data_IF_377986868509
#
_entry.id   IF_377986868509
#
_cell.length_a   1.000
_cell.length_b   1.000
_cell.length_c   1.000
_cell.angle_alpha   90.00
_cell.angle_beta   90.00
_cell.angle_gamma   90.00
#
_symmetry.space_group_name_H-M   'P 1'
#
loop_
_entity.id
_entity.type
_entity.pdbx_description
1 polymer ?
#
# COMPACT_ATOMS: atom_id res chain seq x y z
N UNK A 1 69.91 39.33 -23.09
CA UNK A 1 68.97 38.07 -23.15
C UNK A 1 68.02 38.30 -23.60
N UNK A 2 67.76 37.26 -24.73
CA UNK A 2 66.37 37.45 -24.96
C UNK A 2 64.99 36.60 -24.04
N UNK A 3 64.10 37.53 -24.21
CA UNK A 3 63.08 36.92 -23.52
C UNK A 3 62.49 35.82 -24.15
N UNK A 4 62.66 34.33 -23.90
CA UNK A 4 61.75 33.19 -24.12
C UNK A 4 60.37 33.70 -24.81
N UNK A 5 59.78 33.54 -25.71
CA UNK A 5 58.72 34.27 -26.65
C UNK A 5 58.05 32.21 -25.91
N UNK A 6 57.17 32.57 -26.14
CA UNK A 6 55.83 31.13 -25.82
C UNK A 6 55.91 30.78 -27.12
N UNK A 7 56.49 29.39 -27.43
CA UNK A 7 56.19 28.70 -28.57
C UNK A 7 55.03 28.66 -28.90
N UNK A 8 54.45 28.67 -30.13
CA UNK A 8 53.03 28.94 -30.76
C UNK A 8 52.20 27.79 -30.38
N UNK A 9 53.41 26.77 -30.63
CA UNK A 9 52.49 25.54 -31.02
C UNK A 9 51.41 25.05 -28.86
N UNK A 10 52.90 25.59 -28.17
CA UNK A 10 52.20 24.95 -26.91
C UNK A 10 51.25 26.25 -26.54
N UNK A 11 51.33 27.09 -26.92
CA UNK A 11 49.80 27.93 -26.98
C UNK A 11 48.80 27.66 -27.08
N UNK A 12 48.79 27.08 -28.61
CA UNK A 12 47.57 26.08 -29.14
C UNK A 12 46.93 24.80 -28.16
N UNK A 13 48.32 24.17 -27.91
CA UNK A 13 48.25 23.14 -27.58
C UNK A 13 46.76 23.42 -25.59
N UNK A 14 47.94 24.39 -25.36
CA UNK A 14 47.11 25.29 -24.08
C UNK A 14 45.68 25.54 -24.24
N UNK A 15 45.11 26.16 -25.29
CA UNK A 15 44.09 26.73 -25.50
C UNK A 15 43.16 25.24 -25.61
N UNK A 16 43.57 23.99 -26.60
CA UNK A 16 42.65 22.91 -26.69
C UNK A 16 42.43 22.50 -25.85
N UNK A 17 43.58 22.42 -24.40
CA UNK A 17 43.36 21.48 -23.48
C UNK A 17 42.16 21.73 -22.63
N UNK A 18 42.49 23.43 -22.18
CA UNK A 18 41.67 24.27 -21.35
C UNK A 18 40.35 24.61 -22.46
N UNK A 19 39.71 24.06 -23.78
CA UNK A 19 38.64 24.02 -24.43
C UNK A 19 38.02 22.26 -23.94
N UNK A 20 38.58 21.65 -23.64
CA UNK A 20 38.51 19.80 -23.44
C UNK A 20 38.13 20.12 -21.92
N UNK A 21 39.06 20.83 -21.20
CA UNK A 21 38.40 20.51 -19.66
C UNK A 21 37.26 20.97 -19.39
N UNK A 22 36.94 22.34 -20.04
CA UNK A 22 35.14 23.17 -20.13
C UNK A 22 34.52 22.14 -20.37
N UNK A 23 35.02 21.33 -21.35
CA UNK A 23 33.40 20.54 -22.16
C UNK A 23 33.56 19.34 -21.11
N UNK A 24 34.05 18.65 -20.29
CA UNK A 24 34.41 17.32 -20.02
C UNK A 24 33.57 17.92 -18.32
N UNK A 25 34.18 19.00 -17.80
CA UNK A 25 33.28 19.86 -16.53
C UNK A 25 32.03 20.05 -16.96
N UNK A 26 31.47 21.10 -18.08
CA UNK A 26 30.08 20.91 -18.33
C UNK A 26 29.01 19.64 -18.49
N UNK A 27 30.07 18.76 -19.01
CA UNK A 27 29.42 17.32 -19.52
C UNK A 27 29.06 16.52 -17.95
N UNK A 28 30.09 16.32 -17.33
CA UNK A 28 29.82 16.31 -16.05
C UNK A 28 28.87 16.69 -15.39
N UNK A 29 29.16 18.19 -14.85
CA UNK A 29 27.79 18.71 -14.47
C UNK A 29 26.32 18.30 -14.81
N UNK A 30 26.10 18.43 -15.98
CA UNK A 30 24.99 18.44 -17.03
C UNK A 30 24.33 16.87 -16.45
N UNK A 31 25.66 15.98 -16.78
CA UNK A 31 25.06 14.40 -16.30
C UNK A 31 24.59 14.27 -14.73
N UNK A 32 25.48 15.03 -13.67
CA UNK A 32 24.99 14.93 -12.50
C UNK A 32 23.66 15.80 -12.20
N UNK A 33 23.06 16.56 -12.87
CA UNK A 33 22.10 17.40 -12.58
C UNK A 33 20.52 16.28 -13.38
N UNK A 34 21.20 15.93 -14.73
CA UNK A 34 20.30 15.03 -14.86
C UNK A 34 20.04 14.09 -14.24
N UNK A 35 21.23 13.26 -14.10
CA UNK A 35 20.98 12.08 -12.87
C UNK A 35 20.34 12.27 -11.41
N UNK A 36 20.44 13.22 -11.07
CA UNK A 36 19.77 14.09 -10.11
C UNK A 36 18.54 14.34 -9.61
N UNK A 37 17.78 14.60 -11.21
CA UNK A 37 16.52 15.09 -11.51
C UNK A 37 15.65 13.56 -11.54
N UNK A 38 15.89 12.52 -12.38
CA UNK A 38 15.98 10.92 -12.20
C UNK A 38 15.61 10.58 -11.15
N UNK A 39 16.67 10.54 -10.20
CA UNK A 39 16.37 9.89 -9.28
C UNK A 39 15.32 10.84 -8.10
N UNK A 40 15.32 11.98 -8.08
CA UNK A 40 13.94 13.20 -7.37
C UNK A 40 12.60 12.65 -7.97
N UNK A 41 12.71 12.47 -9.53
CA UNK A 41 11.14 11.97 -9.89
C UNK A 41 10.86 10.51 -9.64
N UNK A 42 12.17 9.48 -9.51
CA UNK A 42 11.68 8.23 -9.57
C UNK A 42 11.45 7.97 -7.91
N UNK A 43 11.82 8.92 -6.96
CA UNK A 43 11.64 8.95 -5.46
C UNK A 43 10.12 9.74 -5.19
N UNK A 44 9.90 10.73 -6.04
CA UNK A 44 8.53 11.15 -6.58
C UNK A 44 7.32 10.26 -6.85
N UNK A 45 7.53 9.42 -7.75
CA UNK A 45 6.81 8.73 -8.36
C UNK A 45 6.70 7.20 -7.14
N UNK A 46 7.42 6.63 -6.94
CA UNK A 46 8.21 5.55 -6.17
C UNK A 46 7.31 5.88 -4.59
N UNK A 47 7.36 7.11 -3.89
CA UNK A 47 5.83 6.87 -2.76
C UNK A 47 5.20 7.27 -2.72
N UNK A 48 3.86 6.43 -3.95
CA UNK A 48 2.26 6.77 -3.89
C UNK A 48 2.23 5.99 -2.48
N UNK A 49 1.30 6.45 -1.74
CA UNK A 49 1.01 5.64 -0.50
C UNK A 49 -0.28 4.76 -0.98
N UNK A 50 0.09 3.96 -0.28
CA UNK A 50 -1.71 2.89 -0.99
C UNK A 50 -2.67 3.42 -0.30
N UNK A 51 -3.48 3.89 -0.97
CA UNK A 51 -4.63 4.24 -0.14
C UNK A 51 -5.66 3.09 -0.17
N UNK A 52 -6.44 2.89 1.01
CA UNK A 52 -7.19 1.63 1.14
C UNK A 52 -8.45 2.35 0.55
N UNK A 53 -9.26 1.10 -0.15
CA UNK A 53 -10.81 1.06 -0.63
C UNK A 53 -11.51 1.50 0.41
N UNK A 54 -12.16 2.75 0.02
CA UNK A 54 -13.32 2.88 0.83
C UNK A 54 -14.60 1.95 1.81
N UNK A 55 -15.13 1.85 2.37
CA UNK A 55 -15.84 1.30 3.19
C UNK A 55 -17.41 1.38 2.42
N UNK A 56 -17.66 -0.15 2.08
CA UNK A 56 -18.78 -0.01 1.24
C UNK A 56 -19.93 -0.29 2.35
N UNK A 57 -21.35 0.26 1.40
CA UNK A 57 -22.27 0.42 2.68
C UNK A 57 -23.05 -1.26 2.49
N UNK A 58 -23.27 -1.35 3.94
CA UNK A 58 -24.51 -2.51 4.59
C UNK A 58 -25.28 -2.25 4.87
N UNK A 59 -26.36 -3.37 5.58
CA UNK A 59 -27.47 -2.95 6.22
C UNK A 59 -27.55 -3.63 7.38
N UNK A 60 -27.53 -2.68 8.84
CA UNK A 60 -28.15 -3.55 9.69
C UNK A 60 -29.93 -3.87 10.26
N UNK A 61 -29.76 -5.43 10.83
CA UNK A 61 -30.53 -5.81 11.08
C UNK A 61 -30.10 -6.68 12.51
N UNK A 62 -31.49 -6.86 13.27
CA UNK A 62 -31.05 -7.53 14.82
C UNK A 62 -29.49 -7.34 15.64
N UNK A 63 -29.63 -6.30 15.23
CA UNK A 63 -27.70 -6.13 15.84
C UNK A 63 -26.73 -6.68 15.24
N UNK A 64 -27.16 -6.99 13.87
CA UNK A 64 -25.56 -7.35 12.85
C UNK A 64 -25.51 -6.44 11.24
N UNK A 65 -24.57 -6.25 11.07
CA UNK A 65 -24.06 -5.77 9.92
C UNK A 65 -24.60 -7.23 8.86
N UNK A 66 -25.47 -6.87 8.15
CA UNK A 66 -26.00 -7.65 7.00
C UNK A 66 -25.56 -7.49 5.50
N UNK A 67 -25.08 -8.19 4.70
CA UNK A 67 -23.92 -7.92 3.60
C UNK A 67 -25.07 -8.58 2.71
N UNK A 68 -25.20 -8.88 1.56
CA UNK A 68 -26.25 -9.74 0.50
C UNK A 68 -24.56 -10.43 0.08
N UNK A 69 -24.49 -12.04 -0.14
CA UNK A 69 -23.57 -12.50 -0.60
C UNK A 69 -23.45 -12.56 -2.10
N UNK A 70 -24.41 -12.30 -2.35
CA UNK A 70 -24.50 -11.66 -3.94
C UNK A 70 -23.12 -10.66 -4.83
N UNK A 71 -23.56 -9.57 -3.33
CA UNK A 71 -22.09 -8.64 -3.63
C UNK A 71 -20.70 -8.58 -3.62
N UNK A 72 -20.81 -9.66 -2.82
CA UNK A 72 -19.59 -10.39 -2.30
C UNK A 72 -18.58 -11.41 -2.94
N UNK A 73 -19.34 -12.20 -4.11
CA UNK A 73 -19.01 -13.52 -4.28
C UNK A 73 -18.32 -13.25 -5.62
N UNK A 74 -17.68 -12.48 -5.78
CA UNK A 74 -16.51 -11.71 -6.93
C UNK A 74 -15.06 -12.00 -6.71
N UNK A 75 -14.97 -12.25 -5.42
CA UNK A 75 -13.27 -13.10 -5.42
C UNK A 75 -12.54 -11.80 -5.03
N UNK A 76 -13.29 -10.51 -4.81
CA UNK A 76 -11.99 -9.63 -4.63
C UNK A 76 -12.97 -9.48 -2.77
N UNK A 77 -11.21 -8.41 -2.81
CA UNK A 77 -11.45 -7.59 -1.47
C UNK A 77 -12.57 -6.82 -1.35
N UNK A 78 -13.40 -6.69 -0.26
CA UNK A 78 -14.21 -5.95 0.24
C UNK A 78 -14.55 -5.14 1.71
N UNK A 79 -14.57 -4.15 1.72
CA UNK A 79 -14.28 -3.70 3.25
C UNK A 79 -15.31 -2.95 3.56
N UNK A 80 -15.60 -2.86 4.69
CA UNK A 80 -16.76 -2.42 5.89
C UNK A 80 -16.03 -1.95 7.00
N UNK A 81 -16.82 -0.63 7.58
CA UNK A 81 -16.88 0.12 8.67
C UNK A 81 -17.59 0.00 9.59
N UNK A 82 -17.99 0.34 10.50
CA UNK A 82 -18.70 0.34 11.78
C UNK A 82 -18.00 1.14 12.59
N UNK A 83 -19.29 2.59 12.99
CA UNK A 83 -18.80 3.26 14.22
C UNK A 83 -19.29 2.75 15.43
N UNK A 84 -18.46 3.07 16.27
CA UNK A 84 -18.87 2.05 17.55
C UNK A 84 -19.91 2.64 19.02
N UNK A 85 -20.41 2.90 19.78
CA UNK A 85 -20.69 3.50 20.35
C UNK A 85 -19.92 4.44 21.13
N UNK A 86 -18.61 4.14 21.16
CA UNK A 86 -17.49 5.23 21.76
C UNK A 86 -16.91 6.14 20.56
N UNK A 87 -17.34 5.92 19.70
CA UNK A 87 -17.15 6.75 18.05
C UNK A 87 -15.83 6.35 17.38
N UNK A 88 -15.03 5.05 17.51
CA UNK A 88 -14.31 4.46 17.22
C UNK A 88 -14.79 3.79 15.93
N UNK A 89 -14.01 3.84 14.40
CA UNK A 89 -14.23 3.30 13.48
C UNK A 89 -13.64 1.87 13.53
N UNK A 90 -14.13 1.24 13.63
CA UNK A 90 -13.61 -0.63 13.35
C UNK A 90 -14.04 -0.99 11.78
N UNK A 91 -12.76 -1.32 11.32
CA UNK A 91 -13.20 -1.45 9.62
C UNK A 91 -12.68 -3.19 9.68
N UNK A 92 -14.29 -3.80 8.97
CA UNK A 92 -13.38 -5.33 8.67
C UNK A 92 -13.52 -5.43 7.35
N UNK A 93 -13.23 -7.10 6.76
CA UNK A 93 -13.19 -7.49 5.51
C UNK A 93 -13.52 -8.45 5.40
N UNK A 94 -14.08 -8.87 4.13
CA UNK A 94 -14.66 -9.91 3.66
C UNK A 94 -14.01 -10.32 2.22
N UNK A 95 -14.00 -11.74 1.78
CA UNK A 95 -13.29 -12.03 0.63
C UNK A 95 -13.59 -13.52 0.22
N UNK A 96 -14.59 -13.58 -0.51
CA UNK A 96 -14.76 -15.17 -0.90
C UNK A 96 -13.33 -15.94 -1.59
N UNK A 97 -13.53 -16.88 -0.96
CA UNK A 97 -12.73 -17.73 -0.99
C UNK A 97 -13.28 -19.40 -2.07
N UNK A 98 -12.33 -20.36 -2.73
CA UNK A 98 -12.68 -21.33 -3.06
C UNK A 98 -13.57 -22.04 -2.41
N UNK A 99 -15.06 -22.15 -3.24
CA UNK A 99 -15.83 -23.06 -2.96
C UNK A 99 -17.05 -22.39 -2.06
N UNK A 100 -17.09 -21.32 -2.43
CA UNK A 100 -18.33 -20.47 -1.96
C UNK A 100 -17.99 -20.01 0.13
N UNK A 101 -17.58 -20.66 0.28
CA UNK A 101 -16.85 -20.12 1.36
C UNK A 101 -16.53 -18.41 1.77
N UNK A 102 -16.04 -18.00 2.76
CA UNK A 102 -16.02 -16.43 2.79
C UNK A 102 -14.49 -16.03 4.06
N UNK A 103 -13.63 -15.79 3.81
CA UNK A 103 -12.63 -15.29 5.43
C UNK A 103 -13.23 -13.81 5.45
N UNK A 104 -13.46 -13.42 6.80
CA UNK A 104 -13.79 -12.55 7.26
C UNK A 104 -13.04 -12.35 8.19
N UNK A 105 -12.96 -10.88 8.63
CA UNK A 105 -11.66 -10.65 9.72
C UNK A 105 -11.75 -9.20 10.35
N UNK A 106 -10.95 -8.67 10.59
CA UNK A 106 -10.41 -7.12 11.06
C UNK A 106 -9.54 -6.96 9.88
N UNK A 107 -9.83 -5.79 9.83
CA UNK A 107 -8.91 -4.88 8.76
C UNK A 107 -7.64 -4.21 9.53
N UNK A 108 -7.13 -5.58 10.14
CA UNK A 108 -5.99 -5.20 11.42
C UNK A 108 -5.48 -6.34 11.36
N UNK A 109 -4.16 -7.16 11.50
CA UNK A 109 -3.73 -7.97 12.56
C UNK A 109 -3.11 -7.40 13.60
N UNK A 110 -2.89 -8.76 14.23
CA UNK A 110 -1.85 -8.94 15.66
C UNK A 110 -0.16 -8.20 15.88
N UNK A 111 0.41 -8.31 14.14
CA UNK A 111 1.74 -7.55 14.54
C UNK A 111 1.63 -6.00 13.77
N UNK A 112 0.43 -5.84 12.63
CA UNK A 112 0.56 -4.75 12.26
C UNK A 112 -0.49 -3.62 12.66
N UNK A 113 -1.06 -4.19 13.88
CA UNK A 113 -2.36 -3.57 14.02
C UNK A 113 -3.50 -2.93 13.13
N UNK A 114 -4.23 -1.80 12.63
CA UNK A 114 -4.96 -1.08 12.22
C UNK A 114 -4.74 -0.68 10.68
N UNK A 115 -3.46 -1.28 10.47
CA UNK A 115 -2.53 -1.11 9.05
C UNK A 115 -3.79 -1.21 7.60
N UNK A 116 -4.65 -2.05 7.89
CA UNK A 116 -5.34 -2.22 6.88
C UNK A 116 -4.73 -3.26 5.76
N UNK A 117 -5.40 -3.92 4.60
CA UNK A 117 -5.22 -4.63 3.85
C UNK A 117 -5.55 -4.05 2.09
N UNK A 118 -4.92 -4.43 1.48
CA UNK A 118 -5.43 -3.51 -0.11
C UNK A 118 -5.40 -4.95 -1.08
N UNK A 119 -6.25 -4.96 -2.27
CA UNK A 119 -5.93 -6.14 -3.42
C UNK A 119 -5.06 -5.11 -4.18
N UNK A 120 -3.94 -6.24 -4.91
CA UNK A 120 -3.39 -5.67 -6.08
C UNK A 120 -2.65 -7.13 -6.66
N UNK A 121 -3.00 -7.09 -7.70
CA UNK A 121 -2.87 -8.26 -8.76
C UNK A 121 -3.52 -9.88 -7.95
N UNK A 122 -4.13 -9.81 -7.92
CA UNK A 122 -5.51 -10.38 -7.24
C UNK A 122 -4.60 -11.39 -6.07
N UNK A 123 -4.20 -10.33 -5.05
CA UNK A 123 -3.62 -10.75 -3.91
C UNK A 123 -3.94 -9.82 -2.91
N UNK A 124 -3.94 -10.18 -1.77
CA UNK A 124 -4.00 -9.01 -0.44
C UNK A 124 -2.93 -9.08 0.33
N UNK A 125 -3.17 -7.92 0.35
CA UNK A 125 -1.50 -7.41 1.47
C UNK A 125 -1.81 -6.67 2.16
N UNK A 126 -1.19 -6.75 3.17
CA UNK A 126 -1.20 -6.02 4.61
C UNK A 126 -0.21 -4.48 4.24
N UNK A 127 -1.30 -3.69 4.55
CA UNK A 127 -0.79 -1.93 4.06
C UNK A 127 0.79 -1.66 4.77
N UNK A 128 0.78 -2.32 5.74
CA UNK A 128 2.40 -2.15 7.17
C UNK A 128 3.32 -2.61 6.17
N UNK A 129 3.12 -3.98 5.79
CA UNK A 129 4.52 -4.83 6.20
C UNK A 129 4.73 -5.56 4.90
N UNK A 130 3.32 -4.86 3.86
CA UNK A 130 3.69 -5.52 2.29
C UNK A 130 3.73 -7.09 1.76
N UNK A 131 3.79 -7.93 2.93
CA UNK A 131 2.78 -9.11 2.98
C UNK A 131 2.25 -9.40 2.15
N UNK A 132 1.73 -10.36 1.42
CA UNK A 132 0.90 -11.15 0.17
C UNK A 132 0.59 -12.40 1.27
N UNK A 133 -0.83 -12.29 1.91
CA UNK A 133 -1.73 -12.99 2.31
C UNK A 133 -2.04 -14.03 1.55
N UNK A 134 -2.15 -15.45 1.66
CA UNK A 134 -2.92 -16.41 1.36
C UNK A 134 -4.90 -16.36 1.38
N UNK A 135 -5.30 -16.18 0.35
CA UNK A 135 -7.16 -16.32 0.34
C UNK A 135 -7.15 -17.44 1.77
N UNK A 136 -6.99 -18.25 0.95
CA UNK A 136 -7.36 -19.36 1.70
C UNK A 136 -7.04 -19.65 3.74
N UNK A 137 -6.21 -18.86 3.86
CA UNK A 137 -5.83 -18.66 5.51
C UNK A 137 -6.42 -17.34 5.76
N UNK A 138 -7.04 -16.46 5.06
CA UNK A 138 -7.97 -15.20 5.47
C UNK A 138 -9.43 -16.05 6.44
N UNK A 139 -9.31 -15.58 7.50
CA UNK A 139 -10.53 -15.89 9.19
C UNK A 139 -9.82 -16.79 9.36
N UNK A 140 -8.32 -17.48 9.83
CA UNK A 140 -7.98 -18.02 10.62
C UNK A 140 -6.84 -17.34 11.26
N UNK A 141 -6.70 -16.95 12.60
CA UNK A 141 -5.98 -16.59 13.96
C UNK A 141 -4.38 -16.72 13.00
N UNK A 142 -3.57 -16.23 13.13
CA UNK A 142 -1.63 -16.08 13.20
C UNK A 142 -1.65 -15.36 12.10
N UNK A 143 0.02 -14.91 12.24
CA UNK A 143 0.82 -13.85 11.84
C UNK A 143 0.40 -12.53 11.30
N UNK A 144 0.39 -12.00 9.96
CA UNK A 144 -0.30 -11.04 9.35
C UNK A 144 -1.45 -11.30 9.01
N UNK A 145 -1.98 -11.94 9.15
CA UNK A 145 -3.67 -12.62 8.48
C UNK A 145 -4.45 -11.61 9.26
N UNK A 146 -5.86 -11.36 8.56
CA UNK A 146 -6.73 -10.22 9.33
C UNK A 146 -6.99 -11.14 10.69
N UNK A 147 -7.15 -10.40 11.79
CA UNK A 147 -8.07 -11.10 12.83
C UNK A 147 -9.32 -11.29 12.61
N UNK A 148 -9.77 -12.80 13.18
CA UNK A 148 -11.19 -13.78 12.46
C UNK A 148 -11.68 -12.85 13.61
N UNK A 149 -13.17 -12.71 12.59
CA UNK A 149 -14.30 -12.34 13.88
C UNK A 149 -15.16 -13.34 12.96
N UNK A 150 -16.16 -13.45 14.07
CA UNK A 150 -17.29 -14.60 13.85
C UNK A 150 -18.30 -14.23 13.11
N UNK A 151 -18.99 -14.82 12.51
CA UNK A 151 -20.15 -14.23 11.18
C UNK A 151 -20.91 -15.65 11.30
N UNK A 152 -21.80 -15.37 10.21
CA UNK A 152 -23.06 -16.11 9.86
C UNK A 152 -23.47 -16.34 8.45
N UNK A 153 -23.46 -17.32 7.80
CA UNK A 153 -23.63 -17.48 6.52
C UNK A 153 -25.02 -18.16 6.19
N UNK A 154 -26.79 -17.23 5.79
CA UNK A 154 -27.38 -17.72 5.74
C UNK A 154 -28.67 -16.73 5.17
N UNK A 155 -29.44 -17.50 4.16
CA UNK A 155 -30.08 -17.02 3.42
C UNK A 155 -30.16 -15.80 1.94
N UNK A 156 -28.62 -16.35 1.79
CA UNK A 156 -28.16 -15.35 1.05
C UNK A 156 -27.39 -14.37 1.80
N UNK A 157 -27.11 -13.92 2.94
CA UNK A 157 -27.04 -12.55 3.78
C UNK A 157 -25.99 -13.44 4.37
N UNK A 158 -24.28 -12.75 4.78
CA UNK A 158 -23.49 -12.69 5.46
C UNK A 158 -23.39 -11.44 6.33
N UNK A 159 -23.78 -12.49 8.25
CA UNK A 159 -23.96 -11.69 9.09
C UNK A 159 -23.06 -11.18 10.20
N UNK A 160 -22.39 -10.56 10.24
CA UNK A 160 -21.71 -9.65 11.56
C UNK A 160 -22.00 -9.28 12.84
N UNK A 161 -22.06 -9.86 13.95
CA UNK A 161 -22.71 -9.25 14.62
C UNK A 161 -21.96 -8.02 15.08
N UNK A 162 -22.96 -6.90 16.01
CA UNK A 162 -21.86 -5.66 16.33
C UNK A 162 -21.41 -5.78 17.38
N UNK A 163 -21.40 -6.56 18.14
CA UNK A 163 -21.71 -6.67 19.35
C UNK A 163 -19.82 -6.96 19.40
N UNK A 164 -19.34 -8.38 18.59
CA UNK A 164 -18.02 -8.30 17.71
C UNK A 164 -17.20 -7.44 17.73
N UNK A 165 -17.74 -6.49 16.54
CA UNK A 165 -16.96 -5.52 16.31
C UNK A 165 -17.01 -4.04 17.94
N UNK A 166 -17.66 -3.75 17.98
CA UNK A 166 -17.78 -2.72 19.38
C UNK A 166 -16.33 -3.62 20.60
N UNK A 167 -16.29 -4.79 20.58
CA UNK A 167 -15.14 -5.94 21.93
C UNK A 167 -14.17 -5.37 20.83
N UNK A 168 -13.82 -5.32 19.69
CA UNK A 168 -12.38 -5.27 18.99
C UNK A 168 -12.13 -3.43 18.71
N UNK A 169 -13.29 -2.65 19.42
CA UNK A 169 -12.63 -0.84 19.24
C UNK A 169 -11.04 -0.49 19.48
N UNK A 170 -10.54 -1.28 20.65
CA UNK A 170 -9.48 -0.43 21.22
C UNK A 170 -8.28 -1.16 20.21
N UNK A 171 -8.58 -1.82 19.33
CA UNK A 171 -7.25 -2.35 18.07
C UNK A 171 -7.50 -0.73 17.42
N UNK A 172 -8.47 -0.68 16.66
CA UNK A 172 -8.37 0.80 16.26
C UNK A 172 -8.55 2.12 16.40
N UNK A 173 -8.12 2.04 18.19
CA UNK A 173 -8.32 3.83 18.84
C UNK A 173 -7.04 4.42 19.06
#
# INVERSE_FOLDING_TARGET
>A
MPLEGANPAQERLKKARARLWKLIAGAAAGGYLAGALLITLGVLIGSAEVELSEPESYSVHNESAVINVADISDGHLHRFAYTTSSGVEVRFIVIQKAGSSFGVGLDACEICGASGYYEKDGKIICKLCEVAMNIATIGFKGGCNPIPIEYEVSNGTLSVPLSVLEANADIFA
#
